data_IF_334096908141
#
_entry.id   IF_334096908141
#
_cell.length_a   1.000
_cell.length_b   1.000
_cell.length_c   1.000
_cell.angle_alpha   90.00
_cell.angle_beta   90.00
_cell.angle_gamma   90.00
#
_symmetry.space_group_name_H-M   'P 1'
#
loop_
_entity.id
_entity.type
_entity.pdbx_description
1 polymer ?
#
# COMPACT_ATOMS: atom_id res chain seq x y z
N UNK A 1 -8.33 -1.12 -1.08
CA UNK A 1 -9.08 -1.27 -0.41
C UNK A 1 -8.66 -0.16 0.82
N UNK A 2 -10.05 -0.02 1.75
CA UNK A 2 -9.61 0.68 2.91
C UNK A 2 -9.85 0.09 3.68
N UNK A 3 -8.97 -0.79 4.63
CA UNK A 3 -9.03 -1.83 5.78
C UNK A 3 -9.07 -1.00 7.04
N UNK A 4 -8.29 -0.23 7.64
CA UNK A 4 -8.10 0.75 8.76
C UNK A 4 -7.98 2.05 8.26
N UNK A 5 -8.61 2.39 7.72
CA UNK A 5 -8.77 4.14 7.98
C UNK A 5 -10.44 4.57 8.27
N UNK A 6 -10.09 5.58 8.68
CA UNK A 6 -11.77 6.43 9.61
C UNK A 6 -11.42 7.79 8.77
N UNK A 7 -12.69 8.44 9.23
CA UNK A 7 -12.54 10.07 8.96
C UNK A 7 -12.60 10.55 9.95
N UNK A 8 -11.80 11.78 10.39
CA UNK A 8 -11.86 12.91 11.70
C UNK A 8 -13.34 13.67 11.57
N UNK A 9 -13.49 14.16 12.90
CA UNK A 9 -14.27 15.16 12.68
C UNK A 9 -14.18 16.58 11.47
N UNK A 10 -12.65 17.07 11.27
CA UNK A 10 -12.12 17.77 10.48
C UNK A 10 -12.19 16.81 8.64
N UNK A 11 -12.98 16.15 8.47
CA UNK A 11 -13.11 15.19 7.13
C UNK A 11 -11.89 14.99 6.75
N UNK A 12 -10.45 14.62 7.81
CA UNK A 12 -9.29 13.82 6.84
C UNK A 12 -9.34 12.71 7.59
N UNK A 13 -8.39 11.74 6.10
CA UNK A 13 -8.31 10.59 6.34
C UNK A 13 -7.17 10.35 7.62
N UNK A 14 -7.59 9.00 8.51
CA UNK A 14 -6.96 8.75 9.65
C UNK A 14 -6.59 7.31 9.64
N UNK A 15 -5.83 6.74 10.43
CA UNK A 15 -5.82 5.53 10.39
C UNK A 15 -6.25 4.80 11.84
N UNK A 16 -7.43 3.71 11.87
CA UNK A 16 -8.02 2.91 12.16
C UNK A 16 -8.14 2.02 12.67
N UNK A 17 -7.21 1.58 12.37
CA UNK A 17 -6.83 -0.36 12.31
C UNK A 17 -5.44 -0.63 12.20
N UNK A 18 -4.91 -1.81 12.66
CA UNK A 18 -3.42 -2.39 12.07
C UNK A 18 -3.36 -2.39 10.85
N UNK A 19 -3.86 -2.88 10.25
CA UNK A 19 -3.69 -2.82 8.38
C UNK A 19 -4.38 -2.01 8.26
N UNK A 20 -3.94 -1.14 7.54
CA UNK A 20 -4.59 0.45 7.12
C UNK A 20 -4.71 0.56 5.91
N UNK A 21 -3.77 0.36 4.52
CA UNK A 21 -4.13 0.48 3.40
C UNK A 21 -3.88 -1.08 2.57
N UNK A 22 -3.71 -1.44 1.54
CA UNK A 22 -3.54 -2.60 0.61
C UNK A 22 -2.69 -1.78 -0.92
N UNK A 23 -1.83 -1.23 -1.29
CA UNK A 23 -1.47 -0.80 -2.70
C UNK A 23 -1.50 -2.06 -3.52
N UNK A 24 -2.49 -1.57 -4.82
CA UNK A 24 -2.45 -2.93 -5.57
C UNK A 24 -2.46 -2.54 -6.92
N UNK A 25 -1.22 -3.06 -7.39
CA UNK A 25 -1.21 -2.78 -9.06
C UNK A 25 -1.33 -3.58 -10.23
N UNK A 26 -1.41 -3.94 -11.40
CA UNK A 26 -1.34 -5.17 -12.18
C UNK A 26 -0.59 -4.75 -13.49
N UNK A 27 -0.16 -5.64 -14.17
CA UNK A 27 0.52 -5.89 -15.16
C UNK A 27 0.38 -6.82 -16.27
N UNK A 28 0.21 -6.74 -17.74
CA UNK A 28 -0.03 -7.61 -18.32
C UNK A 28 1.56 -8.30 -18.96
N UNK A 29 2.68 -7.61 -18.57
CA UNK A 29 4.03 -8.11 -18.91
C UNK A 29 4.39 -9.17 -18.11
N UNK A 30 4.67 -8.54 -16.75
CA UNK A 30 5.57 -9.11 -15.92
C UNK A 30 4.64 -9.15 -14.64
N UNK A 31 5.14 -10.26 -13.21
CA UNK A 31 4.95 -9.98 -12.06
C UNK A 31 5.56 -8.94 -11.43
N UNK A 32 7.07 -8.60 -12.17
CA UNK A 32 8.29 -7.89 -11.62
C UNK A 32 7.65 -6.03 -11.92
N UNK A 33 7.08 -6.00 -13.17
CA UNK A 33 6.39 -4.39 -13.54
C UNK A 33 5.36 -4.38 -12.68
N UNK A 34 4.34 -5.49 -11.81
CA UNK A 34 3.36 -5.28 -11.34
C UNK A 34 3.69 -5.03 -9.50
N UNK A 35 4.73 -5.70 -9.24
CA UNK A 35 5.49 -5.15 -8.36
C UNK A 35 5.93 -3.73 -8.39
N UNK A 36 6.80 -3.46 -9.38
CA UNK A 36 7.14 -2.18 -8.98
C UNK A 36 6.32 -0.95 -8.93
N UNK A 37 4.99 -1.27 -10.15
CA UNK A 37 4.07 0.03 -9.60
C UNK A 37 3.51 -0.11 -8.25
N UNK A 38 3.61 -1.18 -7.77
CA UNK A 38 2.92 -1.55 -6.33
C UNK A 38 3.45 -1.03 -5.06
N UNK A 39 4.88 -0.84 -5.06
CA UNK A 39 5.73 -0.24 -4.09
C UNK A 39 5.51 1.18 -4.58
N UNK A 40 5.97 1.65 -5.89
CA UNK A 40 5.92 3.17 -6.10
C UNK A 40 4.93 3.76 -5.55
N UNK A 41 3.49 3.16 -5.57
CA UNK A 41 2.35 3.27 -4.89
C UNK A 41 2.71 3.61 -3.34
N UNK A 42 2.60 2.51 -2.93
CA UNK A 42 3.40 2.35 -1.21
C UNK A 42 4.63 3.39 -0.70
N UNK A 43 5.53 3.54 -1.55
CA UNK A 43 6.34 4.86 -1.68
C UNK A 43 5.84 6.35 -1.16
N UNK A 44 4.69 6.59 -2.26
CA UNK A 44 3.96 7.98 -2.18
C UNK A 44 3.11 8.00 -0.81
N UNK A 45 2.73 7.10 -0.17
CA UNK A 45 1.94 6.92 1.17
C UNK A 45 2.69 7.59 2.66
N UNK A 46 2.79 8.14 2.91
CA UNK A 46 3.01 8.75 4.09
C UNK A 46 2.25 8.67 5.38
N UNK A 47 2.33 8.31 6.50
CA UNK A 47 1.98 8.90 7.90
C UNK A 47 2.88 8.12 9.18
N UNK A 48 2.59 8.73 9.91
CA UNK A 48 3.54 8.22 11.43
C UNK A 48 3.15 6.71 11.84
N UNK A 49 4.75 6.27 11.86
CA UNK A 49 4.70 4.96 11.98
C UNK A 49 4.51 3.74 11.20
N UNK A 50 3.96 4.65 9.37
CA UNK A 50 3.95 3.71 8.34
C UNK A 50 4.83 2.40 8.34
N UNK A 51 4.37 1.13 8.46
CA UNK A 51 5.21 -0.22 7.81
C UNK A 51 4.69 -0.87 6.93
N UNK A 52 5.41 -1.49 5.89
CA UNK A 52 5.29 -2.30 4.68
C UNK A 52 6.40 -3.67 4.63
N UNK A 53 6.18 -4.53 4.10
CA UNK A 53 6.67 -5.55 3.44
C UNK A 53 7.73 -4.91 2.52
N UNK A 54 9.15 -5.01 2.13
CA UNK A 54 9.99 -4.52 0.96
C UNK A 54 10.08 -6.00 0.34
N UNK A 55 9.79 -7.07 0.36
CA UNK A 55 10.11 -8.68 0.40
C UNK A 55 9.23 -9.22 -0.71
N UNK A 56 7.82 -8.59 -0.75
CA UNK A 56 6.83 -9.55 -1.39
C UNK A 56 6.89 -9.38 -2.60
N UNK A 57 7.15 -10.83 -3.66
CA UNK A 57 7.42 -10.88 -4.79
C UNK A 57 8.53 -11.11 -5.15
N UNK A 58 9.58 -10.62 -4.34
CA UNK A 58 11.46 -11.38 -4.69
C UNK A 58 11.08 -12.63 -4.92
N UNK A 59 11.72 -13.01 -5.99
CA UNK A 59 11.72 -14.29 -6.94
C UNK A 59 10.68 -15.04 -7.64
N UNK A 60 9.74 -14.36 -7.35
CA UNK A 60 8.75 -14.76 -8.44
C UNK A 60 8.80 -14.52 -9.86
N UNK A 61 8.80 -15.43 -10.56
CA UNK A 61 9.06 -15.29 -12.12
C UNK A 61 7.32 -14.90 -12.96
#
# INVERSE_FOLDING_TARGET
FHAGTSENEKDQLVTAGGRVLVPTASSNESVQEARTKAFEIAQGIEFEGARYRSDIAVGAD
#
